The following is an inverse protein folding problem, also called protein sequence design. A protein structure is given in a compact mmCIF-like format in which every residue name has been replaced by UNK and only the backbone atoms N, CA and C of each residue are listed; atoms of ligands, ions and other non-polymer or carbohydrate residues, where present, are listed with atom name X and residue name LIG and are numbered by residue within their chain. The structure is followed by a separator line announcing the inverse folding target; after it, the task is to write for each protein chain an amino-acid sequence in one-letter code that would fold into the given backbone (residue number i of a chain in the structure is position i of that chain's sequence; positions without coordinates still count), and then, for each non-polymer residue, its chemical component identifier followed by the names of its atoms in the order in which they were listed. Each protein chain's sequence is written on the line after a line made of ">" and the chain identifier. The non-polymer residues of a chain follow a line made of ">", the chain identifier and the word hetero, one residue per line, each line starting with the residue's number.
data_IF_477139559257
#
_entry.id   IF_477139559257
#
_cell.length_a   1.000
_cell.length_b   1.000
_cell.length_c   1.000
_cell.angle_alpha   90.00
_cell.angle_beta   90.00
_cell.angle_gamma   90.00
#
_symmetry.space_group_name_H-M   'P 1'
#
loop_
_entity.id
_entity.type
_entity.pdbx_description
1 polymer ?
#
# COMPACT_ATOMS: atom_id res chain seq x y z
N UNK A 1 2.59 -14.50 -3.71
CA UNK A 1 2.17 -15.17 -2.20
C UNK A 1 0.46 -14.56 -2.48
N UNK A 2 -0.50 -15.32 -2.40
CA UNK A 2 -2.11 -14.30 -2.49
C UNK A 2 -2.14 -13.48 -1.24
N UNK A 3 -2.53 -11.98 -1.88
CA UNK A 3 -2.55 -11.21 -0.94
C UNK A 3 -4.41 -10.75 -1.20
N UNK A 4 -4.94 -10.53 -0.25
CA UNK A 4 -6.47 -9.81 -0.32
C UNK A 4 -5.81 -8.46 0.05
N UNK A 5 -6.57 -7.44 -1.32
CA UNK A 5 -6.20 -5.82 -1.17
C UNK A 5 -7.43 -5.34 -1.60
N UNK A 6 -7.77 -4.09 -0.81
CA UNK A 6 -8.86 -3.18 -0.84
C UNK A 6 -8.85 -2.72 -2.59
N UNK A 7 -9.91 -2.64 -3.48
CA UNK A 7 -9.49 -2.01 -4.30
C UNK A 7 -10.38 -0.89 -4.62
N UNK A 8 -10.26 0.60 -4.21
CA UNK A 8 -11.16 1.66 -4.12
C UNK A 8 -11.66 1.82 -5.82
N UNK A 9 -11.17 1.80 -6.37
CA UNK A 9 -11.67 1.97 -8.14
C UNK A 9 -12.97 0.75 -8.45
N UNK A 10 -13.04 -0.40 -7.93
CA UNK A 10 -14.23 -1.72 -8.17
C UNK A 10 -14.88 -1.53 -6.93
N UNK A 11 -14.80 -0.53 -5.60
CA UNK A 11 -15.64 -1.09 -4.27
C UNK A 11 -15.40 -2.26 -3.67
N UNK A 12 -15.01 -3.02 -4.33
CA UNK A 12 -14.52 -4.63 -3.08
C UNK A 12 -12.92 -4.90 -3.28
N UNK A 13 -12.76 -5.81 -2.25
CA UNK A 13 -11.72 -6.47 -2.20
C UNK A 13 -11.24 -7.73 -3.52
N UNK A 14 -10.48 -8.06 -3.61
CA UNK A 14 -9.75 -8.56 -4.96
C UNK A 14 -8.41 -9.37 -4.26
N UNK A 15 -8.30 -10.87 -4.40
CA UNK A 15 -7.02 -11.44 -4.31
C UNK A 15 -5.82 -11.22 -5.56
N UNK A 16 -4.78 -10.79 -5.02
CA UNK A 16 -3.63 -10.62 -6.29
C UNK A 16 -2.71 -11.41 -5.61
N UNK A 17 -1.57 -11.90 -6.36
CA UNK A 17 -0.33 -12.80 -6.63
C UNK A 17 1.04 -12.05 -6.15
N UNK A 18 1.20 -11.56 -5.47
CA UNK A 18 2.08 -10.28 -4.95
C UNK A 18 3.57 -10.67 -4.07
N UNK A 19 4.67 -10.64 -4.42
CA UNK A 19 5.63 -10.69 -3.39
C UNK A 19 6.50 -9.65 -2.16
N UNK A 20 6.69 -9.41 -0.91
CA UNK A 20 7.16 -8.19 -0.44
C UNK A 20 8.62 -8.32 -0.90
N UNK A 21 9.40 -7.88 -1.24
CA UNK A 21 11.16 -7.91 -1.43
C UNK A 21 11.70 -6.49 -1.04
N UNK A 22 12.36 -6.41 -0.67
CA UNK A 22 13.51 -5.68 -0.73
C UNK A 22 14.09 -4.19 -1.29
N UNK A 23 13.96 -5.15 -2.95
CA UNK A 23 13.73 -4.27 -4.22
C UNK A 23 12.44 -3.47 -4.29
N UNK A 24 11.27 -3.97 -4.02
CA UNK A 24 9.85 -3.60 -4.80
C UNK A 24 9.32 -2.68 -3.43
N UNK A 25 9.53 -2.85 -2.32
CA UNK A 25 8.90 -2.40 -0.87
C UNK A 25 9.82 -1.57 -0.08
N UNK A 26 8.71 -0.93 0.37
CA UNK A 26 9.56 0.66 1.34
C UNK A 26 8.67 -0.40 2.76
N UNK A 27 9.16 -0.44 3.96
CA UNK A 27 8.77 -0.62 5.00
C UNK A 27 8.99 0.68 6.28
N UNK A 28 8.44 0.78 6.73
CA UNK A 28 8.24 2.37 8.19
C UNK A 28 8.02 1.47 9.24
N UNK A 29 9.85 1.11 10.14
CA UNK A 29 9.58 0.86 11.48
C UNK A 29 9.43 1.35 12.46
N UNK A 30 8.75 2.44 12.41
CA UNK A 30 8.42 3.84 12.99
C UNK A 30 6.69 3.86 13.57
N UNK A 31 6.43 2.76 13.13
CA UNK A 31 4.46 2.49 13.55
C UNK A 31 4.42 2.38 15.18
N UNK A 32 3.78 3.03 15.50
CA UNK A 32 3.56 2.84 17.18
C UNK A 32 1.90 2.79 16.93
N UNK A 33 0.96 3.25 15.87
CA UNK A 33 -0.01 2.96 16.12
C UNK A 33 -0.83 2.46 14.72
N UNK A 34 -2.37 1.78 15.28
CA UNK A 34 -2.95 0.80 13.84
C UNK A 34 -3.52 1.21 13.05
N UNK A 35 -3.09 2.81 12.46
CA UNK A 35 -3.45 3.27 11.38
C UNK A 35 -2.15 3.89 10.71
N UNK A 36 -1.29 3.96 11.06
CA UNK A 36 -0.19 4.26 10.27
C UNK A 36 0.41 3.91 9.06
N UNK A 37 1.13 4.34 8.19
CA UNK A 37 1.38 3.22 6.99
C UNK A 37 2.65 2.26 7.18
N UNK A 38 2.38 1.18 7.50
CA UNK A 38 3.47 0.49 7.49
C UNK A 38 4.21 -0.22 6.47
N UNK A 39 3.41 -0.11 5.25
CA UNK A 39 4.89 -0.27 4.16
C UNK A 39 4.14 0.69 2.55
N UNK A 40 4.54 0.29 1.79
CA UNK A 40 4.47 0.69 0.04
C UNK A 40 4.68 -0.13 -0.90
N UNK A 41 4.75 -1.05 -1.70
CA UNK A 41 4.95 -1.81 -2.63
C UNK A 41 4.70 -1.54 -3.69
N UNK A 42 5.23 -1.26 -4.48
CA UNK A 42 5.12 -1.36 -6.04
C UNK A 42 4.62 -2.99 -6.90
N UNK A 43 3.48 -2.62 -7.51
CA UNK A 43 2.97 -3.65 -7.57
C UNK A 43 2.18 -3.86 -9.43
N UNK A 44 2.76 -4.50 -10.17
CA UNK A 44 2.24 -4.45 -11.49
C UNK A 44 1.74 -2.93 -12.21
N UNK A 45 2.48 -1.81 -11.92
CA UNK A 45 2.77 -0.26 -12.06
C UNK A 45 1.35 0.57 -11.05
N UNK A 46 1.01 -0.44 -10.25
CA UNK A 46 0.11 0.14 -9.16
C UNK A 46 1.15 0.37 -7.83
N UNK A 47 0.29 0.76 -6.36
CA UNK A 47 1.17 0.84 -5.77
C UNK A 47 0.25 0.03 -4.20
N UNK A 48 0.46 -0.42 -3.80
CA UNK A 48 -0.09 -1.05 -2.32
C UNK A 48 0.24 -0.09 -1.37
N UNK A 49 -0.30 0.22 -0.53
CA UNK A 49 -0.42 0.79 1.11
C UNK A 49 -0.86 0.06 1.65
N UNK A 50 -0.31 -0.48 2.76
CA UNK A 50 -0.37 -0.80 4.23
C UNK A 50 -0.38 -0.52 4.88
N UNK A 51 -1.42 -0.43 5.75
CA UNK A 51 -1.02 0.28 7.12
C UNK A 51 -0.84 -0.67 8.60
N UNK A 52 -0.14 -0.19 9.62
CA UNK A 52 0.15 -1.18 10.86
C UNK A 52 -0.90 -1.73 10.95
N UNK A 53 -1.31 -3.10 11.16
CA UNK A 53 -2.64 -3.28 11.54
C UNK A 53 -3.21 -4.49 10.63
N UNK A 54 -4.34 -4.79 11.02
CA UNK A 54 -4.92 -6.30 10.21
C UNK A 54 -6.02 -5.55 8.57
N UNK A 55 -5.92 -4.34 8.76
CA UNK A 55 -6.31 -3.51 7.76
C UNK A 55 -5.88 -4.18 6.10
N UNK A 56 -6.69 -4.46 5.64
CA UNK A 56 -6.12 -5.28 3.94
C UNK A 56 -4.99 -3.95 3.46
N UNK A 57 -4.38 -4.50 2.67
CA UNK A 57 -3.47 -3.21 2.00
C UNK A 57 -4.74 -2.81 0.72
N UNK A 58 -4.17 -1.36 0.47
CA UNK A 58 -5.23 -0.46 -0.35
C UNK A 58 -4.16 -0.23 -1.62
N UNK A 59 -5.02 -0.58 -3.23
CA UNK A 59 -4.04 -0.71 -4.44
C UNK A 59 -4.51 0.53 -5.03
N UNK A 60 -3.95 1.40 -5.22
CA UNK A 60 -3.92 2.40 -6.24
C UNK A 60 -3.33 2.81 -7.69
N UNK A 61 -3.90 3.27 -8.23
CA UNK A 61 -3.47 2.57 -9.43
C UNK A 61 -2.59 3.80 -10.16
N UNK A 62 -1.91 2.87 -11.36
CA UNK A 62 -1.01 4.05 -11.98
C UNK A 62 0.17 5.06 -10.90
N UNK A 63 0.32 4.58 -9.86
CA UNK A 63 1.25 5.25 -8.78
C UNK A 63 2.30 3.88 -8.14
N UNK A 64 3.10 4.47 -8.01
CA UNK A 64 4.52 3.56 -7.39
C UNK A 64 5.50 4.90 -6.41
N UNK A 65 5.80 3.91 -5.69
CA UNK A 65 6.90 4.27 -4.49
C UNK A 65 7.83 5.59 -5.00
N UNK A 66 8.25 5.50 -6.19
CA UNK A 66 8.97 6.50 -6.51
C UNK A 66 8.47 7.41 -6.77
N UNK A 67 7.41 7.62 -7.59
CA UNK A 67 6.55 8.38 -7.67
C UNK A 67 6.10 9.62 -6.42
N UNK A 68 6.24 8.72 -5.27
CA UNK A 68 5.70 9.63 -4.32
C UNK A 68 7.04 9.85 -3.14
N UNK A 69 7.99 9.79 -3.78
CA UNK A 69 9.35 9.66 -3.00
C UNK A 69 9.61 8.94 -2.00
N UNK A 70 9.22 7.88 -2.30
CA UNK A 70 9.46 6.82 -0.64
C UNK A 70 8.58 7.07 0.63
N UNK A 71 7.92 8.16 0.55
CA UNK A 71 7.39 9.30 1.88
C UNK A 71 5.96 8.52 2.49
N UNK A 72 6.61 7.67 3.87
CA UNK A 72 5.29 7.60 4.59
C UNK A 72 4.20 8.46 4.68
N UNK A 73 4.18 10.07 4.54
CA UNK A 73 3.07 10.70 5.12
C UNK A 73 2.11 10.79 3.65
N UNK A 74 2.99 10.81 2.39
CA UNK A 74 2.74 10.91 0.94
C UNK A 74 1.41 9.49 0.53
N UNK A 75 2.11 8.71 1.15
CA UNK A 75 1.42 7.62 1.18
C UNK A 75 -0.21 7.52 2.28
N UNK A 76 0.03 7.65 3.08
CA UNK A 76 -1.21 8.37 3.92
C UNK A 76 -2.03 9.48 3.14
N UNK A 77 -1.94 10.28 2.94
CA UNK A 77 -2.14 11.37 2.07
C UNK A 77 -2.80 11.03 0.87
N UNK A 78 -2.73 10.13 -0.27
CA UNK A 78 -3.20 9.44 -0.96
C UNK A 78 -3.97 8.19 -0.80
N UNK A 79 -3.65 7.55 0.49
CA UNK A 79 -4.97 6.85 0.63
C UNK A 79 -6.10 6.84 1.22
N UNK A 80 -6.29 9.03 2.11
CA UNK A 80 -7.53 8.82 2.25
C UNK A 80 -7.71 9.58 1.36
N UNK A 81 -7.32 9.87 0.44
CA UNK A 81 -7.88 10.46 -1.02
C UNK A 81 -8.86 9.49 -1.77
N UNK A 82 -8.47 8.39 -1.81
CA UNK A 82 -9.00 7.08 -2.23
C UNK A 82 -9.96 6.28 -1.84
N UNK A 83 -9.89 6.48 -0.53
CA UNK A 83 -10.67 5.40 0.92
C UNK A 83 -11.48 6.49 1.46
#
# INVERSE_FOLDING_TARGET
>A
MEVTVYNPQKGRLETIDTVFTDENTTWFDNCEEGHEIYMITDFEGDLLIREFGYAYPVRIYSMCRAGIGFDQRKAEELKNLYT
#
